data_IF_203964276412
#
_entry.id   IF_203964276412
#
_cell.length_a   1.000
_cell.length_b   1.000
_cell.length_c   1.000
_cell.angle_alpha   90.00
_cell.angle_beta   90.00
_cell.angle_gamma   90.00
#
_symmetry.space_group_name_H-M   'P 1'
#
loop_
_entity.id
_entity.type
_entity.pdbx_description
1 polymer ?
#
# COMPACT_ATOMS: atom_id res chain seq x y z
N UNK A 1 -4.58 -12.40 3.13
CA UNK A 1 -3.32 -11.62 3.89
C UNK A 1 -3.33 -10.68 3.44
N UNK A 2 -2.91 -9.61 3.84
CA UNK A 2 -2.26 -8.00 2.72
C UNK A 2 -0.34 -8.51 2.35
N UNK A 3 -0.49 -8.03 1.48
CA UNK A 3 1.11 -7.98 0.97
C UNK A 3 1.34 -7.07 1.46
N UNK A 4 2.95 -7.24 1.26
CA UNK A 4 4.19 -6.12 1.95
C UNK A 4 3.95 -4.69 1.21
N UNK A 5 3.20 -4.79 -0.02
CA UNK A 5 3.06 -3.82 -1.21
C UNK A 5 1.76 -3.05 -0.66
N UNK A 6 0.79 -3.81 -0.22
CA UNK A 6 -0.32 -3.57 0.26
C UNK A 6 -0.09 -2.59 1.79
N UNK A 7 0.95 -3.10 2.55
CA UNK A 7 1.47 -2.57 3.71
C UNK A 7 2.12 -1.07 3.34
N UNK A 8 3.25 -1.23 2.59
CA UNK A 8 4.03 -0.53 2.01
C UNK A 8 3.22 1.09 1.76
N UNK A 9 1.92 0.76 0.72
CA UNK A 9 1.14 2.11 0.36
C UNK A 9 0.34 2.38 1.26
N UNK A 10 -0.09 1.63 1.84
CA UNK A 10 -0.64 2.18 3.19
C UNK A 10 0.05 2.78 4.46
N UNK A 11 1.33 2.55 4.54
CA UNK A 11 2.32 3.59 5.63
C UNK A 11 2.79 4.97 4.66
N UNK A 12 3.14 5.01 3.38
CA UNK A 12 3.38 6.15 2.40
C UNK A 12 2.20 6.86 2.17
N UNK A 13 1.13 6.55 2.73
CA UNK A 13 -0.02 7.13 2.84
C UNK A 13 -0.54 7.41 4.49
N UNK A 14 -0.12 7.10 5.33
CA UNK A 14 -0.13 7.24 6.59
C UNK A 14 0.50 7.81 7.48
N UNK A 15 2.37 8.34 6.94
CA UNK A 15 3.04 8.25 7.97
C UNK A 15 3.51 9.83 7.40
N UNK A 16 2.88 10.75 6.37
CA UNK A 16 3.46 11.08 6.12
C UNK A 16 3.09 12.58 7.07
N UNK A 17 3.29 13.83 7.21
CA UNK A 17 2.80 15.25 7.68
C UNK A 17 1.39 15.12 7.43
N UNK A 18 1.00 15.43 5.84
CA UNK A 18 -0.08 15.46 5.32
C UNK A 18 -0.24 13.56 4.88
N UNK A 19 -1.39 13.27 6.24
CA UNK A 19 -1.70 11.92 5.62
C UNK A 19 -2.67 12.32 4.45
N UNK A 20 -2.80 10.98 3.45
CA UNK A 20 -3.56 10.82 2.12
C UNK A 20 -4.51 10.15 2.59
N UNK A 21 -5.73 10.27 2.34
CA UNK A 21 -7.24 9.46 1.90
C UNK A 21 -6.86 8.41 1.04
N UNK A 22 -7.52 7.12 0.78
CA UNK A 22 -7.09 6.49 -0.26
C UNK A 22 -7.77 6.87 -1.55
N UNK A 23 -8.68 7.78 -1.39
CA UNK A 23 -9.03 8.81 -2.37
C UNK A 23 -8.39 9.70 -2.97
N UNK A 24 -7.36 10.41 -2.62
CA UNK A 24 -6.53 11.41 -2.79
C UNK A 24 -5.16 10.49 -3.39
N UNK A 25 -4.91 9.84 -2.85
CA UNK A 25 -3.91 8.31 -3.61
C UNK A 25 -4.09 7.85 -4.59
N UNK A 26 -5.43 7.28 -4.55
CA UNK A 26 -5.96 7.11 -6.17
C UNK A 26 -5.90 8.15 -6.90
N UNK A 27 -6.25 9.29 -6.94
CA UNK A 27 -6.34 10.53 -7.72
C UNK A 27 -4.81 10.62 -8.25
N UNK A 28 -3.69 10.42 -7.67
CA UNK A 28 -2.72 10.76 -7.68
C UNK A 28 -1.87 9.89 -8.79
N UNK A 29 -2.39 8.65 -8.43
CA UNK A 29 -1.63 7.67 -9.63
C UNK A 29 -3.00 7.06 -10.56
N UNK A 30 -4.19 7.83 -10.63
CA UNK A 30 -5.07 7.45 -11.43
C UNK A 30 -5.75 6.25 -11.66
N UNK A 31 -6.49 5.72 -10.46
CA UNK A 31 -7.25 4.66 -9.93
C UNK A 31 -7.87 5.07 -9.09
N UNK A 32 -8.94 3.97 -9.10
CA UNK A 32 -10.38 4.85 -8.13
C UNK A 32 -9.63 4.48 -6.69
N UNK A 33 -10.45 4.84 -5.56
CA UNK A 33 -10.07 4.27 -4.27
C UNK A 33 -10.66 3.00 -4.22
N UNK A 34 -11.38 2.40 -4.50
CA UNK A 34 -11.66 0.90 -4.45
C UNK A 34 -10.12 -0.27 -5.02
N UNK A 35 -9.46 0.19 -5.86
CA UNK A 35 -8.19 -0.49 -6.29
C UNK A 35 -7.22 0.01 -5.03
N UNK A 36 -7.18 0.95 -4.29
CA UNK A 36 -6.20 1.06 -3.29
C UNK A 36 -6.82 0.23 -2.11
N UNK A 37 -7.82 0.32 -1.68
CA UNK A 37 -8.77 -0.78 -0.76
C UNK A 37 -8.13 -2.06 -1.10
N UNK A 38 -7.88 -2.32 -2.39
CA UNK A 38 -7.79 -4.16 -2.91
C UNK A 38 -6.37 -4.38 -2.19
N UNK A 39 -5.54 -3.33 -2.22
CA UNK A 39 -4.17 -3.74 -2.27
C UNK A 39 -3.55 -3.49 -0.57
N UNK A 40 -5.02 -2.89 0.16
CA UNK A 40 -4.12 -2.09 1.41
C UNK A 40 -4.90 -3.09 2.61
N UNK A 41 -5.96 -3.87 2.09
CA UNK A 41 -7.00 -4.55 2.82
C UNK A 41 -7.23 -6.14 2.50
N UNK A 42 -7.52 -6.25 1.01
CA UNK A 42 -8.11 -7.80 0.16
C UNK A 42 -6.50 -8.30 -0.22
N UNK A 43 -5.76 -7.78 0.20
CA UNK A 43 -4.39 -8.64 -0.25
C UNK A 43 -3.81 -8.69 -2.26
N UNK A 44 -5.06 -7.98 -2.81
CA UNK A 44 -4.87 -8.02 -4.21
C UNK A 44 -3.55 -7.24 -4.47
N UNK A 45 -3.03 -7.62 -5.80
CA UNK A 45 -1.76 -7.18 -6.36
C UNK A 45 -2.37 -6.57 -7.61
N UNK A 46 -1.74 -5.35 -7.89
CA UNK A 46 -1.47 -4.58 -8.97
C UNK A 46 -1.18 -5.34 -10.40
N UNK A 47 -1.94 -4.78 -11.42
CA UNK A 47 -1.13 -5.04 -12.74
C UNK A 47 -0.04 -4.27 -12.96
N UNK A 48 1.01 -5.40 -14.10
CA UNK A 48 2.59 -4.63 -14.33
C UNK A 48 2.59 -3.12 -14.48
N UNK A 49 1.58 -2.44 -15.78
CA UNK A 49 1.74 -1.11 -15.41
C UNK A 49 1.89 -0.13 -13.78
N UNK A 50 1.01 -0.50 -13.40
CA UNK A 50 0.65 -0.02 -11.51
C UNK A 50 1.91 -0.14 -10.73
N UNK A 51 2.62 -1.64 -10.75
CA UNK A 51 3.38 -1.82 -10.33
C UNK A 51 4.72 -1.23 -10.86
N UNK A 52 4.85 -0.73 -12.14
CA UNK A 52 6.16 0.30 -12.62
C UNK A 52 5.58 1.61 -11.56
N UNK A 53 4.45 2.05 -12.39
CA UNK A 53 4.54 3.47 -11.44
C UNK A 53 4.67 3.55 -9.69
N UNK A 54 4.20 2.76 -9.39
CA UNK A 54 4.02 2.45 -7.83
C UNK A 54 5.52 2.43 -7.32
N UNK A 55 6.55 1.54 -8.00
CA UNK A 55 7.78 1.55 -8.02
C UNK A 55 8.65 2.81 -8.39
N UNK A 56 8.04 3.20 -9.48
CA UNK A 56 8.95 4.73 -9.76
C UNK A 56 8.95 5.86 -9.43
N UNK A 57 8.17 5.23 -7.79
CA UNK A 57 7.46 6.70 -6.95
C UNK A 57 7.78 6.27 -5.70
N UNK A 58 9.04 5.54 -5.64
CA UNK A 58 9.64 4.79 -4.67
C UNK A 58 8.64 4.44 -3.27
N UNK A 59 7.52 3.97 -4.16
CA UNK A 59 6.27 3.77 -2.70
C UNK A 59 6.48 2.46 -2.75
N UNK A 60 6.83 1.08 -3.45
CA UNK A 60 7.04 -0.18 -2.90
C UNK A 60 7.46 -0.90 -4.65
N UNK A 61 8.53 -1.82 -4.30
CA UNK A 61 9.16 -2.59 -5.37
C UNK A 61 7.98 -4.22 -5.75
N UNK A 62 8.32 -4.37 -6.69
CA UNK A 62 7.82 -5.47 -7.54
C UNK A 62 8.08 -6.71 -6.53
N UNK A 63 8.77 -6.93 -6.07
CA UNK A 63 8.79 -8.21 -5.15
C UNK A 63 8.06 -7.81 -4.04
N UNK A 64 7.25 -6.84 -3.29
CA UNK A 64 6.79 -6.80 -2.23
C UNK A 64 5.62 -7.11 -2.84
N UNK A 65 5.03 -7.45 -3.69
CA UNK A 65 3.42 -7.83 -4.32
C UNK A 65 3.67 -9.46 -3.87
N UNK A 66 4.57 -10.11 -3.33
CA UNK A 66 4.66 -11.33 -3.39
C UNK A 66 4.99 -11.37 -1.77
N UNK A 67 5.28 -10.57 -1.67
CA UNK A 67 5.70 -10.83 0.20
C UNK A 67 4.44 -10.70 1.29
N UNK A 68 4.53 -11.42 1.92
CA UNK A 68 3.57 -10.99 3.11
C UNK A 68 3.89 -10.12 3.71
N UNK A 69 2.67 -9.35 4.19
CA UNK A 69 2.96 -7.80 4.99
C UNK A 69 3.89 -8.14 6.47
N UNK A 70 3.95 -7.59 7.41
CA UNK A 70 4.53 -7.49 8.58
C UNK A 70 3.78 -8.13 9.22
N UNK A 71 3.61 -9.06 10.15
CA UNK A 71 2.62 -9.48 11.13
C UNK A 71 2.49 -7.76 12.00
N UNK A 72 1.34 -6.77 11.75
CA UNK A 72 1.18 -5.82 12.51
C UNK A 72 1.33 -6.36 14.14
N UNK A 73 1.76 -6.69 14.90
CA UNK A 73 1.77 -7.18 16.45
C UNK A 73 1.18 -6.27 17.40
N UNK A 74 -0.06 -6.69 18.14
CA UNK A 74 -1.04 -5.73 18.29
C UNK A 74 -0.36 -4.53 19.19
N UNK A 75 -0.64 -3.35 19.26
CA UNK A 75 0.49 -2.74 20.28
C UNK A 75 0.17 -2.32 21.70
N UNK A 76 0.30 -3.65 22.50
CA UNK A 76 -0.10 -3.98 23.84
C UNK A 76 0.96 -5.01 24.07
N UNK A 77 2.14 -4.96 23.41
CA UNK A 77 3.40 -5.93 23.86
C UNK A 77 4.51 -4.71 24.55
N UNK A 78 3.88 -3.83 24.44
CA UNK A 78 5.37 -2.52 25.05
C UNK A 78 4.02 -2.13 26.42
N UNK A 79 3.96 -2.57 27.39
CA UNK A 79 3.83 -2.31 29.07
C UNK A 79 4.92 -2.38 29.37
#
# INVERSE_FOLDING_TARGET
MMTLAGYKIRCFRTDRPRKLSRDELGRMIGVPRSTITGWEIEGKRAKPDLMNELARREICSHADWYEPAPVEEPALARR
#
